data_IF_280523278341
#
_entry.id   IF_280523278341
#
_cell.length_a   1.000
_cell.length_b   1.000
_cell.length_c   1.000
_cell.angle_alpha   90.00
_cell.angle_beta   90.00
_cell.angle_gamma   90.00
#
_symmetry.space_group_name_H-M   'P 1'
#
loop_
_entity.id
_entity.type
_entity.pdbx_description
1 polymer ?
#
# COMPACT_ATOMS: atom_id res chain seq x y z
N UNK A 1 6.73 -6.13 3.75
CA UNK A 1 7.34 -5.70 2.56
C UNK A 1 6.59 -5.24 1.75
N UNK A 2 6.42 -4.03 1.23
CA UNK A 2 5.65 -3.41 0.29
C UNK A 2 6.40 -3.96 -1.57
N UNK A 3 5.61 -4.30 -2.28
CA UNK A 3 5.75 -4.79 -3.74
C UNK A 3 5.09 -3.72 -4.65
N UNK A 4 5.77 -3.36 -5.42
CA UNK A 4 4.91 -2.55 -6.90
C UNK A 4 4.44 -3.35 -8.04
N UNK A 5 3.60 -3.50 -8.01
CA UNK A 5 3.04 -4.71 -9.34
C UNK A 5 2.18 -3.52 -10.23
N UNK A 6 2.42 -4.21 -11.50
CA UNK A 6 2.32 -3.79 -12.84
C UNK A 6 0.74 -4.01 -12.92
N UNK A 7 -0.47 -3.28 -13.32
CA UNK A 7 -1.69 -3.43 -13.71
C UNK A 7 -1.88 -3.48 -15.28
N UNK A 8 -3.11 -3.55 -15.46
CA UNK A 8 -3.51 -3.59 -16.90
C UNK A 8 -3.51 -1.67 -17.77
N UNK A 9 -3.99 -1.15 -16.61
CA UNK A 9 -4.16 0.50 -16.23
C UNK A 9 -3.15 1.51 -15.63
N UNK A 10 -2.19 0.67 -15.10
CA UNK A 10 -1.10 0.94 -14.27
C UNK A 10 -0.26 0.37 -13.39
N UNK A 11 -0.19 0.74 -12.16
CA UNK A 11 0.65 0.30 -11.11
C UNK A 11 -0.14 0.56 -10.01
N UNK A 12 -0.01 -0.75 -8.93
CA UNK A 12 -0.71 -0.77 -7.70
C UNK A 12 0.56 -1.23 -6.53
N UNK A 13 0.14 -0.92 -5.58
CA UNK A 13 0.93 -1.85 -4.27
C UNK A 13 0.15 -2.36 -3.34
N UNK A 14 0.96 -3.39 -3.03
CA UNK A 14 0.58 -4.41 -1.81
C UNK A 14 1.48 -4.43 -0.43
N UNK A 15 1.14 -4.34 0.89
CA UNK A 15 2.34 -4.82 2.13
C UNK A 15 1.67 -5.90 2.17
N UNK A 16 3.08 -7.08 2.59
CA UNK A 16 2.68 -7.84 2.72
C UNK A 16 3.80 -8.33 4.30
N UNK A 17 3.09 -9.36 5.22
CA UNK A 17 3.60 -9.38 6.52
C UNK A 17 5.06 -10.26 6.26
N UNK A 18 5.74 -10.28 7.54
CA UNK A 18 6.69 -11.32 7.02
C UNK A 18 6.58 -12.59 6.89
N UNK A 19 5.90 -13.38 7.04
CA UNK A 19 5.32 -14.30 6.72
C UNK A 19 4.56 -14.64 4.86
N UNK A 20 4.81 -13.33 4.30
CA UNK A 20 4.37 -13.72 2.98
C UNK A 20 3.06 -13.35 3.17
N UNK A 21 2.35 -13.04 3.73
CA UNK A 21 0.22 -13.08 3.69
C UNK A 21 0.60 -11.60 3.62
N UNK A 22 -0.74 -11.38 2.50
CA UNK A 22 -0.71 -9.77 2.10
C UNK A 22 -1.87 -9.28 3.01
N UNK A 23 -1.14 -8.14 3.58
CA UNK A 23 -2.51 -7.41 4.39
C UNK A 23 -3.00 -6.50 3.80
N UNK A 24 -2.76 -6.12 3.40
CA UNK A 24 -3.74 -4.90 1.83
C UNK A 24 -3.38 -4.78 0.86
N UNK A 25 -3.46 -4.10 -0.03
CA UNK A 25 -3.26 -3.70 -1.65
C UNK A 25 -3.65 -2.00 -1.58
N UNK A 26 -3.13 -1.49 -2.50
CA UNK A 26 -3.68 0.02 -3.11
C UNK A 26 -4.85 -0.14 -4.18
N UNK A 27 -5.14 1.24 -4.15
CA UNK A 27 -5.88 1.55 -5.84
C UNK A 27 -4.75 1.68 -7.04
N UNK A 28 -5.11 1.34 -7.72
CA UNK A 28 -4.47 1.87 -9.19
C UNK A 28 -4.35 2.64 -9.86
N UNK A 29 -2.67 3.53 -9.23
CA UNK A 29 -2.06 4.47 -9.49
C UNK A 29 -1.45 4.46 -11.44
N UNK A 30 -2.31 5.63 -12.46
CA UNK A 30 -1.28 5.82 -13.75
C UNK A 30 -0.05 5.93 -13.37
N UNK A 31 0.99 6.25 -12.68
CA UNK A 31 2.43 6.25 -12.92
C UNK A 31 2.88 5.85 -11.44
N UNK A 32 3.70 5.19 -11.60
CA UNK A 32 4.77 4.37 -10.72
C UNK A 32 5.11 5.24 -9.91
N UNK A 33 5.54 6.91 -10.16
CA UNK A 33 5.59 7.85 -8.91
C UNK A 33 4.66 7.73 -8.14
N UNK A 34 3.36 7.81 -8.41
CA UNK A 34 2.39 8.03 -7.86
C UNK A 34 1.93 6.75 -6.75
N UNK A 35 2.17 5.40 -7.18
CA UNK A 35 2.16 4.28 -6.29
C UNK A 35 3.19 4.62 -5.31
N UNK A 36 4.35 4.78 -5.64
CA UNK A 36 5.55 5.29 -4.86
C UNK A 36 5.23 6.04 -3.63
N UNK A 37 5.09 7.28 -3.96
CA UNK A 37 4.40 7.90 -3.35
C UNK A 37 3.14 7.52 -2.54
N UNK A 38 1.92 6.74 -2.62
CA UNK A 38 1.53 6.42 -2.06
C UNK A 38 1.96 5.24 -0.80
N UNK A 39 2.90 4.29 -1.02
CA UNK A 39 3.92 3.67 0.24
C UNK A 39 4.51 4.45 0.89
N UNK A 40 5.03 5.85 0.71
CA UNK A 40 5.61 6.82 1.22
C UNK A 40 4.68 7.15 2.28
N UNK A 41 3.15 7.70 2.16
CA UNK A 41 2.50 8.08 3.06
C UNK A 41 2.05 6.98 3.76
N UNK A 42 1.85 5.82 3.80
CA UNK A 42 1.49 4.83 4.75
C UNK A 42 2.99 4.53 5.67
N UNK A 43 3.84 4.55 5.13
CA UNK A 43 4.74 4.50 6.07
C UNK A 43 4.98 5.84 6.81
N UNK A 44 4.25 6.96 6.57
CA UNK A 44 4.72 7.87 7.27
C UNK A 44 3.19 8.06 8.43
N UNK A 45 2.39 7.77 7.43
CA UNK A 45 0.99 7.65 8.80
C UNK A 45 0.91 6.45 9.73
N UNK A 46 0.76 5.39 9.22
CA UNK A 46 0.47 3.93 9.52
C UNK A 46 1.39 3.44 11.25
N UNK A 47 2.54 3.88 11.77
CA UNK A 47 3.09 4.04 12.80
C UNK A 47 2.06 4.44 14.27
N UNK A 48 1.71 5.79 13.92
CA UNK A 48 0.93 6.93 14.55
C UNK A 48 -0.58 6.41 14.55
N UNK A 49 -1.05 5.47 13.64
CA UNK A 49 -2.59 5.59 13.36
C UNK A 49 -3.19 5.19 14.34
N UNK A 50 -3.98 5.42 14.96
CA UNK A 50 -5.51 5.44 15.72
C UNK A 50 -6.09 4.28 15.57
N UNK A 51 -6.83 3.34 16.10
CA UNK A 51 -7.43 2.14 15.62
C UNK A 51 -9.46 2.86 16.04
N UNK A 52 -10.04 2.92 15.39
CA UNK A 52 -11.12 3.34 15.75
C UNK A 52 -12.54 2.02 15.77
N UNK A 53 -12.41 1.34 16.51
CA UNK A 53 -13.79 0.53 16.49
C UNK A 53 -14.90 1.25 16.19
N UNK A 54 -15.55 0.91 14.91
CA UNK A 54 -16.66 0.99 14.28
C UNK A 54 -17.78 0.03 13.87
N UNK A 55 -17.82 -0.63 14.71
CA UNK A 55 -18.78 -2.40 14.88
C UNK A 55 -19.82 -2.33 15.65
#
# INVERSE_FOLDING_TARGET
MFEILKASTGYFWRLKANNGETLCHSEVYTTKQSAQNGIAAVKQVAPGAPVYDRT
#
